data_IF_963525421633
#
_entry.id   IF_963525421633
#
_cell.length_a   1.000
_cell.length_b   1.000
_cell.length_c   1.000
_cell.angle_alpha   90.00
_cell.angle_beta   90.00
_cell.angle_gamma   90.00
#
_symmetry.space_group_name_H-M   'P 1'
#
loop_
_entity.id
_entity.type
_entity.pdbx_description
1 polymer ?
#
# COMPACT_ATOMS: atom_id res chain seq x y z
N UNK A 1 -62.18 -12.72 -19.56
CA UNK A 1 -60.82 -13.58 -19.26
C UNK A 1 -59.11 -12.45 -20.07
N UNK A 2 -58.89 -11.32 -18.98
CA UNK A 2 -58.33 -10.45 -19.68
C UNK A 2 -56.97 -10.15 -18.68
N UNK A 3 -56.96 -10.54 -17.88
CA UNK A 3 -55.97 -10.49 -16.91
C UNK A 3 -54.41 -11.49 -17.29
N UNK A 4 -54.30 -12.55 -18.23
CA UNK A 4 -52.85 -13.22 -18.25
C UNK A 4 -52.28 -12.64 -19.07
N UNK A 5 -52.68 -11.49 -20.10
CA UNK A 5 -51.94 -11.22 -20.89
C UNK A 5 -51.08 -10.00 -20.55
N UNK A 6 -51.90 -9.48 -19.13
CA UNK A 6 -51.06 -7.84 -18.43
C UNK A 6 -49.73 -8.62 -18.31
N UNK A 7 -49.77 -9.75 -17.23
CA UNK A 7 -48.71 -10.55 -16.23
C UNK A 7 -47.85 -10.83 -17.44
N UNK A 8 -48.12 -11.42 -18.37
CA UNK A 8 -47.25 -11.46 -19.82
C UNK A 8 -46.53 -10.54 -20.18
N UNK A 9 -47.05 -8.82 -20.30
CA UNK A 9 -45.82 -8.21 -20.83
C UNK A 9 -45.17 -7.71 -19.40
N UNK A 10 -45.76 -7.47 -18.31
CA UNK A 10 -44.88 -7.34 -17.25
C UNK A 10 -43.88 -8.12 -16.74
N UNK A 11 -43.69 -9.51 -17.43
CA UNK A 11 -42.70 -10.35 -17.14
C UNK A 11 -41.80 -10.22 -18.47
N UNK A 12 -41.49 -9.93 -19.50
CA UNK A 12 -40.80 -9.28 -20.74
C UNK A 12 -40.63 -8.17 -20.63
N UNK A 13 -40.77 -7.04 -20.17
CA UNK A 13 -40.39 -5.53 -19.23
C UNK A 13 -39.26 -5.55 -18.87
N UNK A 14 -38.82 -6.97 -17.49
CA UNK A 14 -37.84 -6.77 -16.79
C UNK A 14 -36.59 -7.31 -17.27
N UNK A 15 -36.97 -8.23 -18.16
CA UNK A 15 -35.29 -8.81 -19.12
C UNK A 15 -34.55 -7.98 -20.31
N UNK A 16 -35.10 -6.59 -20.45
CA UNK A 16 -34.86 -5.87 -21.05
C UNK A 16 -34.00 -4.77 -20.05
N UNK A 17 -33.52 -4.69 -19.14
CA UNK A 17 -32.74 -4.40 -18.37
C UNK A 17 -31.29 -4.72 -17.72
N UNK A 18 -31.44 -5.92 -18.69
CA UNK A 18 -29.97 -6.65 -18.21
C UNK A 18 -28.26 -6.03 -18.94
N UNK A 19 -28.70 -4.74 -19.34
CA UNK A 19 -27.44 -3.98 -19.19
C UNK A 19 -26.73 -3.42 -18.35
N UNK A 20 -26.11 -4.60 -17.50
CA UNK A 20 -25.09 -4.00 -16.06
C UNK A 20 -24.23 -3.16 -16.83
N UNK A 21 -23.81 -2.22 -16.77
CA UNK A 21 -23.25 -1.06 -16.92
C UNK A 21 -21.52 -2.03 -16.77
N UNK A 22 -20.65 -1.83 -17.29
CA UNK A 22 -19.33 -2.76 -17.94
C UNK A 22 -18.43 -2.36 -16.28
N UNK A 23 -17.97 -2.81 -16.18
CA UNK A 23 -17.50 -2.43 -14.79
C UNK A 23 -15.81 -2.27 -15.13
N UNK A 24 -15.48 -0.89 -14.98
CA UNK A 24 -14.31 -0.38 -15.35
C UNK A 24 -13.23 -0.57 -14.68
N UNK A 25 -11.96 -1.43 -15.13
CA UNK A 25 -11.38 -1.79 -14.51
C UNK A 25 -10.99 -0.63 -13.39
N UNK A 26 -11.18 -0.83 -11.62
CA UNK A 26 -10.41 0.25 -11.15
C UNK A 26 -9.06 0.00 -11.00
N UNK A 27 -8.28 1.62 -11.14
CA UNK A 27 -7.14 1.70 -11.47
C UNK A 27 -6.35 1.99 -10.08
N UNK A 28 -5.87 0.45 -9.67
CA UNK A 28 -5.20 0.34 -8.06
C UNK A 28 -3.58 1.43 -8.14
N UNK A 29 -3.83 2.33 -7.48
CA UNK A 29 -2.51 3.29 -7.46
C UNK A 29 -1.89 2.47 -6.10
N UNK A 30 -0.88 2.09 -6.30
CA UNK A 30 0.38 1.79 -5.19
C UNK A 30 0.84 2.59 -4.29
N UNK A 31 1.67 2.51 -3.20
CA UNK A 31 2.59 3.59 -2.58
C UNK A 31 4.04 3.23 -3.29
N UNK A 32 4.78 4.55 -3.74
CA UNK A 32 5.61 5.12 -4.62
C UNK A 32 6.86 5.70 -3.67
N UNK A 33 7.65 4.88 -3.37
CA UNK A 33 8.63 5.57 -2.12
C UNK A 33 10.31 5.85 -3.15
N UNK A 34 10.53 6.72 -2.75
CA UNK A 34 12.16 7.30 -3.33
C UNK A 34 12.92 7.02 -2.24
N UNK A 35 14.09 5.80 -2.23
CA UNK A 35 15.25 6.15 -1.45
C UNK A 35 16.10 7.18 -1.71
N UNK A 36 16.35 8.03 -0.19
CA UNK A 36 17.31 9.28 -0.84
C UNK A 36 18.72 8.32 -0.14
N UNK A 37 19.69 9.82 -0.37
CA UNK A 37 20.91 9.44 0.11
C UNK A 37 20.98 9.44 1.97
N UNK A 38 21.87 7.95 2.27
CA UNK A 38 22.10 7.43 3.62
C UNK A 38 22.89 8.99 4.09
N UNK A 39 22.68 9.67 5.21
CA UNK A 39 23.23 10.91 6.21
C UNK A 39 23.79 10.17 7.04
N UNK A 40 24.37 10.90 8.25
CA UNK A 40 24.72 10.62 9.55
C UNK A 40 25.47 9.76 10.03
N UNK A 41 26.25 8.95 8.54
CA UNK A 41 27.24 7.89 8.60
C UNK A 41 28.60 8.05 9.92
N UNK A 42 28.88 7.03 11.08
CA UNK A 42 29.60 7.26 11.70
C UNK A 42 29.69 5.85 12.29
N UNK A 43 30.59 5.75 13.30
CA UNK A 43 31.40 4.62 13.76
C UNK A 43 30.27 3.74 13.95
N UNK A 44 29.06 4.06 15.08
CA UNK A 44 28.34 3.51 15.77
C UNK A 44 26.65 3.57 14.64
N UNK A 45 26.46 3.59 13.75
CA UNK A 45 25.01 3.83 12.99
C UNK A 45 25.29 4.64 11.45
N UNK A 46 23.66 5.15 11.07
CA UNK A 46 23.51 5.92 10.24
C UNK A 46 21.98 5.98 9.98
N UNK A 47 21.57 7.11 9.09
CA UNK A 47 20.26 7.51 9.03
C UNK A 47 19.94 7.30 7.56
N UNK A 48 19.52 6.67 7.38
CA UNK A 48 18.52 5.73 6.05
C UNK A 48 17.77 7.05 5.87
N UNK A 49 17.53 7.44 4.54
CA UNK A 49 16.42 8.27 4.06
C UNK A 49 15.29 7.73 3.25
N UNK A 50 14.50 8.61 2.87
CA UNK A 50 13.23 7.60 1.94
C UNK A 50 12.13 9.24 1.48
N UNK A 51 11.72 9.36 0.85
CA UNK A 51 10.34 10.05 0.59
C UNK A 51 9.25 9.05 -0.03
N UNK A 52 7.60 9.22 0.74
CA UNK A 52 6.62 8.71 -0.37
C UNK A 52 6.74 9.61 -1.59
N UNK A 53 6.76 9.32 -3.19
CA UNK A 53 6.19 9.84 -4.16
C UNK A 53 4.47 10.24 -4.30
N UNK A 54 4.46 9.01 -3.55
CA UNK A 54 2.79 8.69 -3.38
C UNK A 54 2.43 7.79 -2.79
N UNK A 55 1.26 7.65 -2.03
CA UNK A 55 0.66 7.17 -0.77
C UNK A 55 0.18 5.67 -1.90
N UNK A 56 -0.66 5.94 -2.97
CA UNK A 56 -1.46 5.60 -3.39
C UNK A 56 -3.14 5.62 -2.74
N UNK A 57 -3.94 5.00 -2.86
CA UNK A 57 -5.14 5.17 -1.90
C UNK A 57 -5.59 4.71 -0.86
N UNK A 58 -4.81 2.95 -1.02
CA UNK A 58 -4.97 2.31 0.46
C UNK A 58 -4.19 2.86 1.24
N UNK A 59 -4.55 2.51 2.69
CA UNK A 59 -3.76 3.50 3.62
C UNK A 59 -2.14 2.31 3.98
N UNK A 60 -1.30 3.05 3.94
CA UNK A 60 -0.07 2.20 4.09
C UNK A 60 0.46 2.04 5.56
N UNK A 61 -0.24 0.74 5.85
CA UNK A 61 0.14 0.01 7.71
C UNK A 61 1.62 0.16 8.12
N UNK A 62 2.46 -0.19 7.13
CA UNK A 62 3.67 -0.33 7.22
C UNK A 62 4.60 -0.70 6.44
N UNK A 63 5.59 -0.02 6.93
CA UNK A 63 7.11 0.84 6.21
C UNK A 63 8.09 1.11 6.81
N UNK A 64 9.28 1.05 5.84
CA UNK A 64 10.69 0.34 6.85
C UNK A 64 11.66 0.44 5.86
N UNK A 65 13.26 0.18 6.35
CA UNK A 65 14.56 -0.10 5.54
C UNK A 65 14.08 -1.77 6.33
N UNK A 66 15.33 -2.39 5.28
CA UNK A 66 15.60 -3.44 5.57
C UNK A 66 16.99 -3.69 5.47
N UNK A 67 17.95 -3.84 6.47
CA UNK A 67 19.38 -3.47 6.26
C UNK A 67 19.82 -5.17 6.99
N UNK A 68 21.21 -5.39 6.58
CA UNK A 68 21.81 -6.44 7.29
C UNK A 68 23.34 -6.97 6.44
N UNK A 69 24.01 -7.76 6.75
CA UNK A 69 25.15 -7.89 6.25
C UNK A 69 25.27 -9.09 4.96
N UNK A 70 24.43 -9.74 4.88
CA UNK A 70 24.46 -10.85 3.95
C UNK A 70 22.61 -10.46 3.64
N UNK A 71 22.05 -10.71 2.43
CA UNK A 71 21.06 -10.65 1.47
C UNK A 71 19.45 -10.70 2.68
N UNK A 72 19.83 -8.99 3.02
CA UNK A 72 18.68 -8.68 4.39
C UNK A 72 17.41 -8.58 3.74
N UNK A 73 16.26 -10.08 4.17
CA UNK A 73 15.10 -10.10 3.57
C UNK A 73 14.17 -9.50 5.09
N UNK A 74 12.66 -9.26 4.74
CA UNK A 74 11.67 -9.04 5.44
C UNK A 74 11.45 -10.00 6.60
N UNK A 75 12.08 -11.28 6.42
CA UNK A 75 12.14 -12.43 7.43
C UNK A 75 13.16 -12.98 8.17
N UNK A 76 14.33 -12.33 7.49
CA UNK A 76 15.50 -12.68 8.03
C UNK A 76 16.55 -11.44 8.46
N UNK A 77 15.83 -9.77 8.65
CA UNK A 77 16.32 -8.64 9.04
C UNK A 77 15.72 -8.03 10.26
N UNK A 78 16.85 -7.21 10.61
CA UNK A 78 16.53 -6.49 11.72
C UNK A 78 15.34 -5.56 11.03
N UNK A 79 14.03 -6.13 10.78
CA UNK A 79 12.99 -5.13 10.67
C UNK A 79 12.80 -3.83 11.33
N UNK A 80 13.12 -2.48 10.65
CA UNK A 80 12.64 -1.67 12.11
C UNK A 80 11.78 -1.04 10.96
N UNK A 81 10.27 -1.33 11.88
CA UNK A 81 8.68 -0.23 11.42
C UNK A 81 8.27 -0.15 12.36
N UNK A 82 7.54 0.88 12.56
CA UNK A 82 6.48 1.47 12.22
C UNK A 82 5.79 2.92 12.86
N UNK A 83 5.54 4.09 12.26
CA UNK A 83 4.92 4.46 12.02
C UNK A 83 3.57 4.03 11.66
N UNK A 84 2.16 3.80 12.72
CA UNK A 84 0.91 3.11 12.19
C UNK A 84 0.28 4.22 11.01
N UNK A 85 1.00 5.41 10.45
CA UNK A 85 0.15 5.91 9.78
C UNK A 85 1.24 7.23 9.25
N UNK A 86 1.36 6.59 7.84
CA UNK A 86 2.30 7.20 6.75
C UNK A 86 1.82 8.15 6.68
N UNK A 87 2.43 9.58 6.68
CA UNK A 87 2.25 11.02 5.47
C UNK A 87 2.91 10.86 4.17
N UNK A 88 2.20 12.02 3.58
CA UNK A 88 3.65 11.84 2.05
C UNK A 88 4.11 13.20 2.46
N UNK A 89 5.39 12.40 2.29
CA UNK A 89 6.95 13.43 3.32
C UNK A 89 8.07 12.76 3.11
N UNK A 90 8.93 13.61 3.99
CA UNK A 90 10.43 12.90 4.38
C UNK A 90 9.96 11.86 5.32
N UNK A 91 10.71 10.91 4.72
CA UNK A 91 10.36 9.35 5.96
C UNK A 91 12.24 9.23 6.44
N UNK A 92 12.29 9.34 6.88
CA UNK A 92 14.08 8.61 7.56
C UNK A 92 13.68 7.63 8.83
N UNK A 93 14.90 7.19 9.04
CA UNK A 93 14.96 5.91 10.27
C UNK A 93 16.35 6.04 10.64
N UNK A 94 16.87 5.91 11.84
CA UNK A 94 18.61 5.84 12.78
C UNK A 94 18.51 4.62 12.85
N UNK A 95 19.50 3.69 11.71
CA UNK A 95 19.99 2.61 12.28
C UNK A 95 21.39 2.74 13.81
N UNK A 96 20.88 1.90 14.77
CA UNK A 96 21.74 1.54 15.73
C UNK A 96 22.08 -0.26 15.60
N UNK A 97 23.77 0.27 16.18
CA UNK A 97 24.24 -1.27 15.93
C UNK A 97 23.57 -2.19 16.62
N UNK A 98 22.83 -3.48 16.61
CA UNK A 98 21.95 -4.31 17.68
C UNK A 98 23.15 -5.05 18.89
N UNK A 99 23.93 -4.44 19.08
CA UNK A 99 24.54 -4.74 20.15
C UNK A 99 24.84 -3.21 21.31
N UNK A 100 23.87 -2.10 20.76
CA UNK A 100 23.93 -1.00 21.71
C UNK A 100 22.27 -0.84 22.16
N UNK A 101 21.61 -2.00 22.32
CA UNK A 101 20.21 -2.21 23.00
C UNK A 101 20.75 -2.54 24.36
N UNK A 102 21.07 -1.69 25.18
CA UNK A 102 21.16 -2.37 27.00
C UNK A 102 20.50 -0.67 27.51
#
# INVERSE_FOLDING_TARGET
>A
MKKNRFFLHLATMALLFSCTPDETPEMKLYPIIYTKNTTGINATGATLNAEFINMGYDAVVRYGFVYGTEDPTIDSSAITVINAEAGKGEFFQTSIPVWLEI
#
